data_IF_199250252555
#
_entry.id   IF_199250252555
#
_cell.length_a   1.000
_cell.length_b   1.000
_cell.length_c   1.000
_cell.angle_alpha   90.00
_cell.angle_beta   90.00
_cell.angle_gamma   90.00
#
_symmetry.space_group_name_H-M   'P 1'
#
loop_
_entity.id
_entity.type
_entity.pdbx_description
1 polymer ?
#
# COMPACT_ATOMS: atom_id res chain seq x y z
N UNK A 1 -6.65 -40.05 18.49
CA UNK A 1 -6.90 -38.58 18.45
C UNK A 1 -5.86 -37.69 19.28
N UNK A 2 -5.46 -37.96 20.21
CA UNK A 2 -4.59 -37.09 21.57
C UNK A 2 -3.07 -37.29 20.44
N UNK A 3 -2.36 -37.96 19.97
CA UNK A 3 -1.19 -38.47 19.48
C UNK A 3 -0.45 -37.63 18.13
N UNK A 4 -1.70 -37.77 17.38
CA UNK A 4 -2.23 -36.64 16.00
C UNK A 4 -1.96 -35.34 16.46
N UNK A 5 -2.33 -34.76 17.94
CA UNK A 5 -2.58 -33.40 18.16
C UNK A 5 -1.48 -33.02 19.05
N UNK A 6 -0.39 -34.16 19.67
CA UNK A 6 0.38 -33.87 20.66
C UNK A 6 1.55 -33.88 18.92
N UNK A 7 1.67 -34.16 18.06
CA UNK A 7 2.59 -34.34 17.28
C UNK A 7 2.63 -32.86 16.53
N UNK A 8 1.24 -32.34 16.02
CA UNK A 8 1.41 -31.25 15.68
C UNK A 8 1.63 -29.92 16.57
N UNK A 9 1.36 -30.18 17.79
CA UNK A 9 1.55 -29.06 19.04
C UNK A 9 3.26 -29.22 18.86
N UNK A 10 3.49 -30.37 18.82
CA UNK A 10 5.57 -30.64 18.90
C UNK A 10 6.02 -29.28 17.68
N UNK A 11 5.29 -29.83 16.38
CA UNK A 11 5.69 -28.88 15.29
C UNK A 11 5.60 -27.38 15.41
N UNK A 12 4.72 -27.08 16.48
CA UNK A 12 4.58 -25.52 16.92
C UNK A 12 3.38 -24.97 17.04
N UNK A 13 2.40 -25.94 16.23
CA UNK A 13 0.83 -25.36 16.21
C UNK A 13 0.01 -25.17 17.32
N UNK A 14 -0.46 -24.41 17.56
CA UNK A 14 -1.49 -24.04 18.51
C UNK A 14 -2.63 -25.47 18.71
N UNK A 15 -2.64 -25.64 19.89
CA UNK A 15 -3.46 -26.88 19.82
C UNK A 15 -4.92 -26.46 19.72
N UNK A 16 -5.95 -25.69 19.45
CA UNK A 16 -6.98 -25.61 18.81
C UNK A 16 -7.09 -25.43 17.37
N UNK A 17 -5.48 -25.07 16.45
CA UNK A 17 -5.31 -24.77 15.14
C UNK A 17 -5.41 -26.75 14.49
N UNK A 18 -4.58 -26.94 15.56
CA UNK A 18 -4.46 -28.63 15.31
C UNK A 18 -5.46 -29.62 15.56
N UNK A 19 -6.14 -29.58 16.49
CA UNK A 19 -7.41 -30.03 16.69
C UNK A 19 -8.61 -29.79 15.45
N UNK A 20 -8.68 -28.02 15.11
CA UNK A 20 -9.41 -28.08 14.08
C UNK A 20 -8.99 -28.52 12.59
N UNK A 21 -7.75 -28.45 12.34
CA UNK A 21 -7.07 -28.84 11.11
C UNK A 21 -7.32 -31.06 11.07
N UNK A 22 -7.01 -30.97 11.87
CA UNK A 22 -7.46 -32.80 12.05
C UNK A 22 -9.03 -33.33 12.04
N UNK A 23 -9.70 -32.06 12.68
CA UNK A 23 -11.23 -32.24 12.18
C UNK A 23 -11.69 -32.13 10.67
N UNK A 24 -10.94 -31.61 10.11
CA UNK A 24 -11.01 -31.17 8.55
C UNK A 24 -10.41 -32.22 7.81
N UNK A 25 -9.59 -32.72 8.39
CA UNK A 25 -8.82 -33.50 7.10
C UNK A 25 -9.31 -34.94 7.43
N UNK A 26 -9.89 -35.55 8.70
CA UNK A 26 -10.43 -36.54 8.67
C UNK A 26 -9.22 -37.52 9.70
N UNK A 27 -8.34 -37.09 10.30
CA UNK A 27 -7.28 -37.17 11.51
C UNK A 27 -6.41 -37.67 10.68
N UNK A 28 -6.35 -37.40 9.38
CA UNK A 28 -4.58 -37.21 8.37
C UNK A 28 -3.72 -36.27 8.84
N UNK A 29 -2.93 -36.75 9.92
CA UNK A 29 -1.53 -35.83 9.84
C UNK A 29 -1.14 -35.19 9.06
N UNK A 30 -0.82 -35.80 7.78
CA UNK A 30 -0.05 -35.48 6.50
C UNK A 30 -0.94 -34.11 6.23
N UNK A 31 -2.22 -34.44 5.82
CA UNK A 31 -3.28 -33.25 5.68
C UNK A 31 -2.98 -32.22 6.57
N UNK A 32 -3.26 -32.59 7.35
CA UNK A 32 -3.68 -31.83 8.57
C UNK A 32 -2.64 -30.85 8.44
N UNK A 33 -1.14 -30.91 8.49
CA UNK A 33 -0.17 -29.85 8.41
C UNK A 33 -0.19 -28.98 7.03
N UNK A 34 -0.29 -30.17 5.94
CA UNK A 34 -0.86 -29.35 4.24
C UNK A 34 -1.69 -28.00 5.05
N UNK A 35 -2.93 -28.11 5.34
CA UNK A 35 -3.65 -27.37 5.12
C UNK A 35 -3.11 -26.50 6.50
N UNK A 36 -2.46 -26.59 7.74
CA UNK A 36 -2.03 -25.34 8.56
C UNK A 36 -0.81 -24.48 7.80
N UNK A 37 -0.14 -25.47 7.21
CA UNK A 37 1.05 -24.83 6.11
C UNK A 37 0.25 -23.65 5.43
N UNK A 38 -0.78 -23.92 4.70
CA UNK A 38 -1.05 -23.16 3.81
C UNK A 38 -2.09 -21.94 4.46
N UNK A 39 -2.38 -22.23 5.35
CA UNK A 39 -3.43 -21.10 6.38
C UNK A 39 -2.24 -20.31 6.46
N UNK A 40 -1.31 -20.36 7.24
CA UNK A 40 -0.35 -19.83 7.77
C UNK A 40 0.26 -18.84 6.45
N UNK A 41 0.61 -19.40 5.67
CA UNK A 41 1.27 -18.46 4.15
C UNK A 41 -0.01 -17.66 3.89
N UNK A 42 -1.18 -17.98 3.26
CA UNK A 42 -1.97 -17.22 3.12
C UNK A 42 -2.30 -15.84 4.42
N UNK A 43 -2.14 -16.26 5.43
CA UNK A 43 -2.48 -15.24 7.06
C UNK A 43 -0.97 -14.26 6.60
N UNK A 44 -0.33 -14.72 6.34
CA UNK A 44 1.19 -13.85 5.94
C UNK A 44 1.24 -13.26 4.67
N UNK A 45 0.30 -13.48 3.84
CA UNK A 45 0.43 -13.16 2.30
C UNK A 45 0.05 -11.55 2.47
N UNK A 46 -1.63 -11.98 3.31
CA UNK A 46 -2.84 -10.82 3.73
C UNK A 46 -2.14 -10.05 4.15
N UNK A 47 -1.53 -10.14 5.42
CA UNK A 47 -0.80 -8.93 5.99
C UNK A 47 0.24 -7.95 5.26
N UNK A 48 1.10 -9.00 5.01
CA UNK A 48 2.06 -8.05 3.77
C UNK A 48 1.07 -7.09 2.82
N UNK A 49 0.07 -7.64 2.49
CA UNK A 49 -0.60 -6.67 1.20
C UNK A 49 -0.93 -6.00 2.18
N UNK A 50 -1.66 -6.26 3.08
CA UNK A 50 -2.33 -5.10 4.36
C UNK A 50 -1.66 -4.18 4.14
N UNK A 51 -0.42 -4.37 4.80
CA UNK A 51 0.90 -3.56 5.30
C UNK A 51 1.72 -2.77 4.08
N UNK A 52 1.97 -2.91 2.66
CA UNK A 52 1.68 -2.19 1.69
C UNK A 52 0.64 -1.47 0.97
N UNK A 53 -0.83 -1.81 0.82
CA UNK A 53 -1.72 -0.39 1.33
C UNK A 53 -1.81 0.22 2.39
N UNK A 54 -1.31 -0.26 3.32
CA UNK A 54 -1.53 1.04 4.38
C UNK A 54 -0.14 1.82 3.94
N UNK A 55 0.90 1.61 3.98
CA UNK A 55 1.88 2.37 3.46
C UNK A 55 1.49 2.77 2.10
N UNK A 56 1.01 2.86 0.88
CA UNK A 56 0.48 3.50 -0.11
C UNK A 56 -0.66 4.25 -0.11
N UNK A 57 -1.48 4.24 1.23
CA UNK A 57 -2.82 4.82 1.64
C UNK A 57 -1.89 6.96 2.05
N UNK A 58 -0.93 6.05 3.47
CA UNK A 58 -0.52 7.28 4.18
C UNK A 58 0.42 7.89 2.80
N UNK A 59 1.26 7.19 2.05
CA UNK A 59 2.39 8.05 0.66
C UNK A 59 1.57 8.76 0.58
N UNK A 60 -0.11 8.10 -0.15
CA UNK A 60 -0.97 9.32 -1.04
C UNK A 60 -1.49 10.37 -0.32
N UNK A 61 -1.61 10.16 1.30
CA UNK A 61 -2.11 11.43 2.21
C UNK A 61 -0.90 12.32 2.11
N UNK A 62 -0.20 12.26 2.04
CA UNK A 62 1.19 13.22 1.92
C UNK A 62 0.58 14.44 0.59
N UNK A 63 0.44 13.82 -0.25
CA UNK A 63 0.31 14.86 -1.88
C UNK A 63 -0.62 15.35 -1.53
N UNK A 64 -1.75 15.01 -0.73
CA UNK A 64 -3.08 15.06 -0.62
C UNK A 64 -4.51 14.52 -1.78
N UNK A 65 -5.34 15.21 -2.39
CA UNK A 65 -6.45 15.02 -2.91
C UNK A 65 -6.59 15.77 -4.10
N UNK A 66 -6.94 15.23 -5.30
CA UNK A 66 -7.74 15.72 -6.51
C UNK A 66 -8.81 16.28 -6.37
N UNK A 67 -9.14 17.58 -7.24
CA UNK A 67 -10.82 18.46 -7.01
C UNK A 67 -11.42 17.27 -6.69
N UNK A 68 -11.31 15.79 -7.74
CA UNK A 68 -12.52 15.03 -7.43
C UNK A 68 -12.62 14.12 -6.37
N UNK A 69 -11.73 14.57 -5.72
CA UNK A 69 -11.36 13.49 -4.05
C UNK A 69 -10.92 12.21 -4.47
N UNK A 70 -9.92 12.11 -5.64
CA UNK A 70 -9.21 10.56 -5.48
C UNK A 70 -7.83 11.36 -4.72
N UNK A 71 -6.82 10.21 -4.59
CA UNK A 71 -5.37 9.75 -4.18
C UNK A 71 -4.98 10.05 -5.54
N UNK A 72 -3.72 11.26 -5.24
CA UNK A 72 -2.45 10.66 -6.25
C UNK A 72 -2.54 9.49 -6.52
N UNK A 73 -2.28 8.89 -8.23
CA UNK A 73 -1.97 7.84 -8.37
C UNK A 73 -0.51 8.08 -7.87
N UNK A 74 -0.08 6.56 -7.65
CA UNK A 74 1.61 5.82 -7.37
C UNK A 74 1.89 5.94 -8.77
N UNK A 75 1.32 4.88 -9.65
CA UNK A 75 1.57 4.87 -10.47
C UNK A 75 2.33 5.41 -11.70
N UNK A 76 1.32 6.57 -11.98
CA UNK A 76 1.41 7.89 -12.81
C UNK A 76 2.81 8.56 -12.27
N UNK A 77 2.58 8.57 -10.83
CA UNK A 77 3.84 9.16 -9.69
C UNK A 77 5.27 8.77 -10.05
N UNK A 78 5.41 7.49 -10.18
CA UNK A 78 6.48 6.65 -10.36
C UNK A 78 6.94 6.81 -11.64
N UNK A 79 6.23 7.03 -12.26
CA UNK A 79 6.24 7.33 -14.43
C UNK A 79 7.18 8.78 -14.08
N UNK A 80 6.38 10.07 -13.52
CA UNK A 80 6.97 11.46 -13.96
C UNK A 80 8.38 11.29 -12.82
N UNK A 81 8.22 10.62 -11.67
CA UNK A 81 9.67 10.37 -11.14
C UNK A 81 10.47 9.75 -11.68
N UNK A 82 10.74 8.72 -12.77
CA UNK A 82 11.09 8.09 -13.05
C UNK A 82 11.92 9.11 -14.25
N UNK A 83 11.13 9.57 -15.28
CA UNK A 83 12.16 11.12 -16.20
C UNK A 83 12.40 11.31 -15.70
N UNK A 84 12.71 12.35 -14.25
CA UNK A 84 13.83 12.88 -13.13
C UNK A 84 12.86 13.67 -12.98
N UNK A 85 11.65 14.14 -12.93
CA UNK A 85 10.91 15.02 -12.30
C UNK A 85 10.62 14.91 -10.96
N UNK A 86 10.96 16.12 -9.69
CA UNK A 86 10.67 15.88 -8.34
C UNK A 86 9.74 15.48 -7.94
N UNK A 87 9.62 14.38 -6.97
CA UNK A 87 8.44 13.92 -6.28
C UNK A 87 7.21 14.75 -6.26
N UNK A 88 7.42 15.82 -5.58
CA UNK A 88 6.56 16.75 -4.80
C UNK A 88 5.94 17.55 -5.93
N UNK A 89 7.09 17.79 -6.89
CA UNK A 89 5.91 18.67 -7.93
C UNK A 89 5.32 18.15 -8.85
N UNK A 90 5.81 16.46 -9.01
CA UNK A 90 5.30 15.58 -9.97
C UNK A 90 3.70 15.23 -8.90
N UNK A 91 3.55 15.19 -7.66
CA UNK A 91 2.22 14.66 -7.24
C UNK A 91 1.30 15.92 -6.95
N UNK A 92 2.33 16.99 -7.45
CA UNK A 92 1.41 18.30 -7.18
C UNK A 92 0.55 17.93 -8.70
N UNK A 93 1.26 18.16 -9.43
CA UNK A 93 0.69 18.21 -10.84
C UNK A 93 -0.18 17.17 -11.73
N UNK A 94 0.08 15.76 -10.56
CA UNK A 94 -1.19 14.95 -10.98
C UNK A 94 -2.30 15.05 -10.39
N UNK A 95 -2.04 16.42 -9.35
CA UNK A 95 -3.34 16.64 -7.84
C UNK A 95 -4.29 17.17 -9.05
N UNK A 96 -3.90 18.33 -9.18
CA UNK A 96 -4.60 19.81 -10.25
C UNK A 96 -5.19 19.05 -11.20
N UNK A 97 -4.48 18.32 -11.78
CA UNK A 97 -5.04 17.63 -13.09
C UNK A 97 -5.54 16.19 -12.79
N UNK A 98 -6.48 16.04 -12.11
CA UNK A 98 -7.21 14.79 -11.78
C UNK A 98 -6.47 13.33 -12.16
N UNK A 99 -4.84 13.11 -11.89
CA UNK A 99 -4.31 12.21 -12.63
C UNK A 99 -4.68 12.02 -13.63
N UNK A 100 -4.25 12.84 -14.62
CA UNK A 100 -4.36 13.07 -16.16
C UNK A 100 -2.77 12.91 -16.33
N UNK A 101 -2.30 11.73 -16.64
CA UNK A 101 -0.31 12.24 -16.78
C UNK A 101 -0.05 12.88 -18.29
N UNK A 102 -1.19 13.04 -19.40
CA UNK A 102 -0.27 13.83 -20.09
C UNK A 102 -0.29 15.14 -20.03
N UNK A 103 -1.31 15.85 -19.19
CA UNK A 103 -1.88 17.22 -18.88
C UNK A 103 -0.81 17.73 -17.49
N UNK A 104 -0.49 16.82 -16.73
CA UNK A 104 0.54 16.77 -15.68
C UNK A 104 2.00 17.16 -16.21
N UNK A 105 2.15 16.06 -17.39
CA UNK A 105 3.60 16.13 -18.23
C UNK A 105 3.58 17.70 -18.97
N UNK A 106 2.65 18.14 -19.66
CA UNK A 106 2.38 19.10 -20.23
C UNK A 106 2.80 20.47 -19.42
N UNK A 107 1.87 20.01 -17.53
CA UNK A 107 2.59 21.38 -16.97
C UNK A 107 3.68 21.18 -16.38
N UNK A 108 4.59 20.10 -16.19
CA UNK A 108 5.74 20.42 -15.86
C UNK A 108 6.92 20.64 -16.99
N UNK A 109 6.43 20.34 -18.13
CA UNK A 109 7.05 20.99 -19.17
C UNK A 109 7.38 22.14 -19.92
N UNK A 110 5.82 22.46 -19.87
CA UNK A 110 5.65 23.90 -19.97
C UNK A 110 6.44 25.00 -18.72
N UNK A 111 7.39 25.95 -18.98
CA UNK A 111 8.58 26.20 -17.88
C UNK A 111 7.34 27.69 -17.17
N UNK A 112 6.44 28.06 -17.91
CA UNK A 112 5.74 29.38 -17.39
C UNK A 112 4.74 28.82 -16.66
N UNK A 113 3.87 27.99 -16.73
CA UNK A 113 3.20 27.06 -15.65
C UNK A 113 3.91 26.41 -14.71
N UNK A 114 5.15 25.55 -15.26
CA UNK A 114 6.02 25.11 -14.07
C UNK A 114 6.20 26.33 -13.18
N UNK A 115 6.72 27.25 -13.53
CA UNK A 115 7.62 28.55 -12.54
C UNK A 115 6.46 28.90 -11.43
N UNK A 116 4.73 28.54 -12.64
CA UNK A 116 3.53 29.36 -11.01
C UNK A 116 3.72 27.76 -10.46
N UNK A 117 3.69 26.47 -10.75
CA UNK A 117 3.17 25.62 -9.76
C UNK A 117 4.25 25.43 -8.73
N UNK A 118 5.53 25.90 -9.16
CA UNK A 118 6.40 25.51 -8.60
C UNK A 118 6.05 26.72 -7.28
N UNK A 119 5.73 28.22 -7.72
CA UNK A 119 5.78 29.22 -6.56
C UNK A 119 4.64 28.84 -5.75
N UNK A 120 3.34 28.67 -5.98
CA UNK A 120 2.52 27.96 -5.32
C UNK A 120 3.06 27.14 -4.09
N UNK A 121 3.70 25.85 -4.75
CA UNK A 121 4.19 25.06 -3.81
C UNK A 121 4.75 25.52 -2.72
N UNK A 122 6.22 26.63 -3.11
CA UNK A 122 6.99 27.16 -2.17
C UNK A 122 6.05 27.80 -1.19
N UNK A 123 5.19 28.52 -1.31
CA UNK A 123 4.06 29.72 -0.87
C UNK A 123 3.81 28.88 0.20
N UNK A 124 3.08 27.77 -0.41
CA UNK A 124 2.02 26.97 0.92
C UNK A 124 3.31 26.28 1.92
N UNK A 125 4.26 25.77 1.57
CA UNK A 125 5.26 25.10 2.63
C UNK A 125 5.84 26.51 3.41
N UNK A 126 6.18 27.44 3.04
CA UNK A 126 6.44 28.91 3.59
C UNK A 126 5.10 29.37 4.87
N UNK A 127 3.88 29.41 4.47
CA UNK A 127 2.89 29.56 5.40
C UNK A 127 3.30 28.62 6.88
N UNK A 128 2.99 28.85 7.78
CA UNK A 128 3.41 28.49 9.18
C UNK A 128 1.97 27.10 9.71
N UNK A 129 2.24 26.47 9.72
CA UNK A 129 0.95 26.15 9.98
C UNK A 129 -0.10 26.21 11.50
N UNK A 130 -0.52 27.76 11.24
CA UNK A 130 -1.10 28.45 12.28
C UNK A 130 -2.65 28.43 12.25
N UNK A 131 -3.45 27.97 13.80
CA UNK A 131 -4.86 27.97 13.65
C UNK A 131 -5.01 26.84 13.29
N UNK A 132 -6.43 26.29 13.67
CA UNK A 132 -6.93 26.19 14.55
C UNK A 132 -6.55 24.85 15.95
#
# INVERSE_FOLDING_TARGET
PDEAMTMLMEMGYEERSSKRALKMTGYDIQASVALLCEEREKKILRRKQDQETQREILEQMKYGKTPMNKGVDMQKLKSLTTIGFEKYLAAEALRINENDAEKALDLLTDPEKNCVLQSKIQSRRKRPSHVL
#
